data_IF_924541753142
#
_entry.id   IF_924541753142
#
_cell.length_a   1.000
_cell.length_b   1.000
_cell.length_c   1.000
_cell.angle_alpha   90.00
_cell.angle_beta   90.00
_cell.angle_gamma   90.00
#
_symmetry.space_group_name_H-M   'P 1'
#
loop_
_entity.id
_entity.type
_entity.pdbx_description
1 polymer ?
#
# COMPACT_ATOMS: atom_id res chain seq x y z
N UNK A 1 -3.21 -13.92 -30.03
CA UNK A 1 -3.24 -13.50 -28.75
C UNK A 1 -4.94 -14.02 -28.15
N UNK A 2 -4.82 -14.28 -27.22
CA UNK A 2 -5.80 -14.84 -26.38
C UNK A 2 -6.12 -13.77 -25.30
N UNK A 3 -7.36 -13.34 -25.83
CA UNK A 3 -8.31 -11.85 -24.68
C UNK A 3 -8.94 -12.64 -23.70
N UNK A 4 -8.96 -12.71 -22.35
CA UNK A 4 -9.72 -13.19 -21.28
C UNK A 4 -10.55 -11.81 -21.21
N UNK A 5 -11.96 -11.84 -21.04
CA UNK A 5 -12.95 -10.98 -20.61
C UNK A 5 -12.76 -10.62 -19.35
N UNK A 6 -14.09 -9.83 -18.52
CA UNK A 6 -14.22 -9.24 -17.31
C UNK A 6 -14.72 -10.82 -16.19
N UNK A 7 -15.02 -11.54 -16.66
CA UNK A 7 -15.30 -12.95 -16.12
C UNK A 7 -13.64 -13.61 -15.64
N UNK A 8 -13.47 -14.39 -17.05
CA UNK A 8 -12.13 -15.01 -17.33
C UNK A 8 -10.85 -14.02 -16.53
N UNK A 9 -11.07 -12.92 -16.60
CA UNK A 9 -9.80 -12.08 -16.33
C UNK A 9 -10.09 -12.38 -14.51
N UNK A 10 -11.25 -12.43 -13.37
CA UNK A 10 -11.73 -11.95 -12.28
C UNK A 10 -11.36 -14.09 -12.03
N UNK A 11 -11.60 -14.70 -12.74
CA UNK A 11 -11.23 -16.37 -12.64
C UNK A 11 -9.62 -16.18 -12.65
N UNK A 12 -8.88 -15.93 -13.34
CA UNK A 12 -7.61 -15.59 -13.03
C UNK A 12 -7.14 -15.16 -11.84
N UNK A 13 -7.32 -13.79 -11.92
CA UNK A 13 -7.08 -13.18 -10.42
C UNK A 13 -7.51 -14.15 -9.58
N UNK A 14 -8.50 -14.58 -9.02
CA UNK A 14 -8.51 -15.32 -7.94
C UNK A 14 -7.94 -16.25 -7.75
N UNK A 15 -7.59 -17.07 -8.69
CA UNK A 15 -6.52 -18.20 -8.78
C UNK A 15 -5.45 -17.94 -8.47
N UNK A 16 -4.86 -16.94 -9.42
CA UNK A 16 -3.63 -16.59 -9.24
C UNK A 16 -3.50 -15.93 -7.25
N UNK A 17 -4.62 -15.62 -6.54
CA UNK A 17 -4.71 -15.16 -5.30
C UNK A 17 -4.62 -16.44 -4.26
N UNK A 18 -5.56 -17.16 -4.60
CA UNK A 18 -5.39 -19.25 -3.90
C UNK A 18 -3.90 -19.52 -4.09
N UNK A 19 -3.72 -19.54 -5.50
CA UNK A 19 -2.07 -20.07 -5.99
C UNK A 19 -1.25 -19.29 -5.23
N UNK A 20 -0.97 -17.64 -4.81
CA UNK A 20 -0.24 -17.30 -3.95
C UNK A 20 -0.13 -17.25 -2.51
N UNK A 21 -1.57 -18.02 -2.25
CA UNK A 21 -1.66 -18.08 -0.52
C UNK A 21 -0.95 -19.66 -0.18
N UNK A 22 -1.39 -20.45 -1.29
CA UNK A 22 -0.77 -21.99 -1.18
C UNK A 22 0.66 -21.78 -0.85
N UNK A 23 0.95 -20.79 -2.08
CA UNK A 23 2.39 -20.66 -2.41
C UNK A 23 2.98 -20.11 -0.62
N UNK A 24 2.91 -19.13 -0.18
CA UNK A 24 3.09 -18.33 1.02
C UNK A 24 2.99 -19.46 2.44
N UNK A 25 1.67 -20.16 1.97
CA UNK A 25 1.79 -21.08 3.38
C UNK A 25 2.65 -22.35 3.65
N UNK A 26 3.20 -22.59 2.10
CA UNK A 26 4.10 -23.93 1.98
C UNK A 26 5.16 -23.67 1.63
N UNK A 27 5.70 -22.54 1.52
CA UNK A 27 7.19 -21.95 1.32
C UNK A 27 7.60 -20.86 2.32
N UNK A 28 8.51 -21.68 4.00
CA UNK A 28 8.97 -21.09 4.74
C UNK A 28 9.22 -19.74 4.38
N UNK A 29 10.44 -19.37 3.34
CA UNK A 29 10.62 -17.80 2.71
C UNK A 29 9.97 -16.83 2.85
N UNK A 30 8.91 -17.23 1.87
CA UNK A 30 7.58 -16.11 2.01
C UNK A 30 7.03 -15.64 3.11
N UNK A 31 6.44 -16.84 3.89
CA UNK A 31 6.08 -16.48 5.35
C UNK A 31 6.84 -15.61 6.04
N UNK A 32 8.06 -16.08 6.49
CA UNK A 32 9.28 -15.58 7.15
C UNK A 32 9.27 -13.98 6.93
N UNK A 33 9.21 -13.65 5.63
CA UNK A 33 9.05 -12.54 5.05
C UNK A 33 7.90 -11.82 4.69
N UNK A 34 6.54 -11.80 4.94
CA UNK A 34 5.08 -11.90 5.11
C UNK A 34 4.72 -11.28 3.55
N UNK A 35 5.34 -12.36 2.56
CA UNK A 35 5.17 -11.44 1.44
C UNK A 35 3.53 -11.58 1.47
N UNK A 36 2.92 -10.76 0.41
CA UNK A 36 1.64 -10.94 0.40
C UNK A 36 1.12 -11.90 -0.44
N UNK A 37 0.33 -12.78 -0.19
CA UNK A 37 -0.65 -13.80 -1.46
C UNK A 37 -0.37 -13.29 -2.74
N UNK A 38 -1.13 -12.03 -3.11
CA UNK A 38 -1.43 -11.40 -4.09
C UNK A 38 0.04 -11.29 -5.07
N UNK A 39 0.97 -11.10 -4.54
CA UNK A 39 2.25 -10.61 -4.82
C UNK A 39 3.35 -11.74 -5.27
N UNK A 40 2.97 -12.79 -4.55
CA UNK A 40 3.50 -14.04 -4.41
C UNK A 40 3.00 -15.01 -5.76
N UNK A 41 1.53 -14.73 -5.99
CA UNK A 41 0.88 -15.51 -7.00
C UNK A 41 1.44 -14.46 -8.41
N UNK A 42 0.96 -13.46 -8.17
CA UNK A 42 1.22 -12.78 -9.66
C UNK A 42 2.16 -12.89 -10.43
N UNK A 43 3.29 -12.61 -9.25
CA UNK A 43 4.95 -12.66 -9.60
C UNK A 43 5.32 -14.36 -10.19
N UNK A 44 4.38 -15.31 -9.89
CA UNK A 44 4.60 -16.73 -10.29
C UNK A 44 3.89 -16.54 -11.72
N UNK A 45 2.76 -16.51 -12.16
CA UNK A 45 1.87 -16.21 -13.40
C UNK A 45 2.83 -15.44 -14.18
N UNK A 46 3.08 -13.64 -13.59
CA UNK A 46 4.16 -13.06 -14.44
C UNK A 46 5.56 -13.78 -14.94
N UNK A 47 5.86 -14.71 -14.65
CA UNK A 47 6.93 -15.44 -15.07
C UNK A 47 6.74 -16.42 -15.91
N UNK A 48 5.36 -17.54 -15.85
CA UNK A 48 5.13 -18.15 -16.32
C UNK A 48 4.70 -17.75 -17.90
N UNK A 49 3.57 -16.65 -18.08
CA UNK A 49 3.61 -16.02 -19.30
C UNK A 49 5.00 -15.49 -19.55
N UNK A 50 6.05 -14.98 -19.25
CA UNK A 50 6.74 -14.69 -19.77
C UNK A 50 7.86 -15.43 -20.52
N UNK A 51 7.51 -16.88 -19.64
CA UNK A 51 8.25 -18.44 -20.14
C UNK A 51 7.41 -18.40 -21.44
N UNK A 52 6.28 -18.67 -21.37
CA UNK A 52 5.58 -18.79 -22.42
C UNK A 52 5.27 -18.02 -23.77
N UNK A 53 5.85 -16.57 -23.35
CA UNK A 53 5.90 -15.54 -24.55
C UNK A 53 7.64 -15.96 -25.45
N UNK A 54 8.27 -15.90 -24.53
CA UNK A 54 9.58 -16.76 -25.17
C UNK A 54 9.85 -18.22 -25.82
N UNK A 55 9.30 -18.83 -25.25
CA UNK A 55 8.92 -19.94 -25.96
C UNK A 55 8.02 -20.14 -26.94
N UNK A 56 6.65 -19.82 -26.86
CA UNK A 56 5.67 -20.57 -28.30
C UNK A 56 5.43 -19.19 -28.56
N UNK A 57 5.56 -17.88 -28.26
CA UNK A 57 5.11 -16.51 -28.70
C UNK A 57 3.58 -16.70 -28.67
N UNK A 58 2.81 -16.81 -27.54
CA UNK A 58 1.46 -16.74 -27.32
C UNK A 58 1.41 -15.55 -25.97
N UNK A 59 0.82 -14.82 -26.59
CA UNK A 59 0.40 -13.35 -25.41
C UNK A 59 -1.21 -13.90 -25.02
N UNK A 60 -1.26 -13.36 -23.59
CA UNK A 60 -2.79 -13.66 -22.81
C UNK A 60 -2.99 -12.19 -22.55
N UNK A 61 -4.32 -11.51 -23.36
CA UNK A 61 -4.62 -10.22 -22.88
C UNK A 61 -5.60 -10.61 -21.51
N UNK A 62 -5.64 -9.51 -20.91
CA UNK A 62 -6.78 -9.46 -19.55
C UNK A 62 -7.49 -8.48 -19.68
N UNK A 63 -9.14 -8.17 -19.54
CA UNK A 63 -9.55 -7.47 -19.16
C UNK A 63 -9.38 -6.68 -17.64
N UNK A 64 -9.19 -5.12 -17.67
CA UNK A 64 -8.48 -4.41 -16.30
C UNK A 64 -9.79 -3.91 -16.07
N UNK A 65 -10.49 -3.54 -16.67
CA UNK A 65 -11.98 -2.84 -16.15
C UNK A 65 -11.80 -2.82 -14.85
N UNK A 66 -12.07 -3.91 -14.06
CA UNK A 66 -12.28 -3.96 -12.27
C UNK A 66 -11.16 -3.27 -11.88
N UNK A 67 -10.12 -3.51 -12.24
CA UNK A 67 -8.90 -2.95 -11.64
C UNK A 67 -9.27 -1.89 -10.54
N UNK A 68 -9.54 -0.72 -10.90
CA UNK A 68 -9.50 0.48 -10.59
C UNK A 68 -10.54 1.04 -9.79
N UNK A 69 -12.02 0.13 -10.43
CA UNK A 69 -12.58 0.02 -8.88
C UNK A 69 -12.33 -0.50 -7.43
N UNK A 70 -11.82 -1.47 -7.78
CA UNK A 70 -11.44 -2.39 -6.63
C UNK A 70 -10.14 -1.88 -6.10
N UNK A 71 -9.21 -0.90 -6.73
CA UNK A 71 -8.10 0.05 -5.86
C UNK A 71 -8.95 1.03 -5.54
N UNK A 72 -9.57 1.66 -5.96
CA UNK A 72 -10.61 3.00 -5.39
C UNK A 72 -11.42 2.47 -3.97
N UNK A 73 -12.02 0.84 -3.98
CA UNK A 73 -12.97 0.74 -3.07
C UNK A 73 -11.59 0.64 -2.25
N UNK A 74 -10.28 0.13 -2.19
CA UNK A 74 -9.75 -0.22 -1.25
C UNK A 74 -9.07 0.68 -0.04
N UNK A 75 -9.01 2.21 -1.13
CA UNK A 75 -8.71 3.40 -0.41
C UNK A 75 -10.05 4.30 -0.04
N UNK A 76 -11.12 3.81 -0.64
CA UNK A 76 -12.36 4.07 0.38
C UNK A 76 -12.46 3.79 1.43
N UNK A 77 -12.16 2.01 1.79
CA UNK A 77 -11.65 1.43 2.67
C UNK A 77 -10.84 1.83 4.17
N UNK A 78 -9.64 2.47 3.34
CA UNK A 78 -8.69 3.38 4.58
C UNK A 78 -9.65 4.75 4.71
N UNK A 79 -9.87 5.28 4.24
CA UNK A 79 -10.94 6.63 4.53
C UNK A 79 -12.07 6.14 5.46
N UNK A 80 -12.55 5.12 5.17
CA UNK A 80 -13.93 4.49 6.33
C UNK A 80 -13.79 4.19 7.48
N UNK A 81 -12.43 3.59 7.58
CA UNK A 81 -12.00 3.74 8.93
C UNK A 81 -11.13 4.40 9.78
N UNK A 82 -10.68 5.72 9.12
CA UNK A 82 -10.36 6.75 9.81
C UNK A 82 -11.28 7.19 10.67
N UNK A 83 -11.15 7.11 12.14
CA UNK A 83 -11.52 8.16 13.53
C UNK A 83 -10.96 9.09 13.30
N UNK A 84 -11.64 10.46 13.14
CA UNK A 84 -10.67 11.49 13.87
C UNK A 84 -10.84 12.17 15.40
N UNK A 85 -12.23 11.85 16.07
CA UNK A 85 -12.01 11.82 17.59
C UNK A 85 -11.36 10.76 18.13
N UNK A 86 -10.36 9.79 17.82
CA UNK A 86 -9.28 8.77 17.85
C UNK A 86 -7.77 9.66 17.83
N UNK A 87 -7.38 10.06 16.25
CA UNK A 87 -6.97 10.76 16.54
C UNK A 87 -6.62 12.01 17.06
N UNK A 88 -7.47 12.77 17.13
CA UNK A 88 -7.74 14.18 18.19
C UNK A 88 -7.22 13.74 20.25
N UNK A 89 -7.37 12.31 20.17
CA UNK A 89 -7.27 12.17 21.45
C UNK A 89 -5.61 11.41 21.69
N UNK A 90 -4.58 10.58 20.24
CA UNK A 90 -3.33 10.85 20.55
C UNK A 90 -2.88 12.35 20.37
N UNK A 91 -3.27 13.50 20.85
CA UNK A 91 -3.02 14.37 21.55
C UNK A 91 -1.06 15.24 21.04
N UNK A 92 -0.47 15.88 21.77
CA UNK A 92 0.68 16.18 21.39
C UNK A 92 1.92 14.76 20.72
N UNK A 93 1.90 13.79 21.60
CA UNK A 93 2.48 12.65 20.94
C UNK A 93 2.35 12.29 18.99
N UNK A 94 0.99 12.07 19.21
CA UNK A 94 0.83 12.00 17.55
C UNK A 94 1.31 13.13 16.16
N UNK A 95 1.02 14.70 17.29
CA UNK A 95 1.36 15.65 16.18
C UNK A 95 2.97 15.42 16.03
N UNK A 96 3.80 15.17 17.20
CA UNK A 96 5.12 14.88 16.96
C UNK A 96 5.34 14.14 15.73
N UNK A 97 4.72 12.51 15.84
CA UNK A 97 4.88 11.33 15.45
C UNK A 97 4.75 11.80 13.95
N UNK A 98 3.42 12.79 13.70
CA UNK A 98 3.30 12.84 12.17
C UNK A 98 4.69 13.91 11.48
N UNK A 99 4.32 15.30 12.30
CA UNK A 99 6.09 15.74 11.63
C UNK A 99 7.53 15.18 11.90
N UNK A 100 7.64 13.98 12.55
CA UNK A 100 8.76 13.01 12.13
C UNK A 100 8.57 12.37 10.68
N UNK A 101 7.20 11.34 10.96
CA UNK A 101 7.19 10.85 9.62
C UNK A 101 7.24 11.72 8.18
N UNK A 102 6.20 12.80 8.19
CA UNK A 102 6.83 14.04 7.63
C UNK A 102 7.99 13.98 6.88
N UNK A 103 8.85 14.77 8.07
CA UNK A 103 10.20 15.06 7.91
C UNK A 103 11.23 13.15 6.87
N UNK A 104 11.22 12.45 7.15
CA UNK A 104 11.17 11.04 6.74
C UNK A 104 10.77 11.03 5.15
N UNK A 105 9.32 11.51 5.31
CA UNK A 105 9.00 11.32 3.63
C UNK A 105 9.65 12.93 2.75
N UNK A 106 9.70 13.60 3.45
CA UNK A 106 11.00 14.93 2.57
C UNK A 106 12.26 14.61 2.41
N UNK A 107 13.11 13.89 3.21
CA UNK A 107 14.12 13.17 3.34
C UNK A 107 14.25 11.74 2.00
N UNK A 108 13.68 11.55 2.48
CA UNK A 108 13.26 10.43 1.26
C UNK A 108 13.15 10.00 -0.11
N UNK A 109 12.29 11.52 -0.19
CA UNK A 109 11.46 11.84 -1.59
C UNK A 109 13.26 13.17 -2.03
N UNK A 110 13.43 13.55 -1.04
CA UNK A 110 14.95 14.04 -1.83
C UNK A 110 15.97 13.42 -2.14
N UNK A 111 15.90 12.34 -0.99
CA UNK A 111 17.17 11.05 -1.42
C UNK A 111 16.89 10.70 -2.87
N UNK A 112 15.73 9.64 -2.92
CA UNK A 112 14.79 9.14 -4.30
C UNK A 112 15.13 10.00 -5.70
N UNK A 113 14.84 11.07 -5.10
CA UNK A 113 15.19 12.41 -6.64
C UNK A 113 16.26 12.72 -6.86
N UNK A 114 16.94 12.38 -5.88
CA UNK A 114 18.83 12.93 -5.91
C UNK A 114 19.39 11.75 -6.53
N UNK A 115 19.29 10.24 -6.21
CA UNK A 115 20.24 9.16 -6.45
C UNK A 115 19.37 8.68 -8.27
N UNK A 116 18.18 8.90 -8.29
CA UNK A 116 17.51 8.75 -9.99
C UNK A 116 17.83 9.64 -11.09
N UNK A 117 18.29 10.87 -10.30
CA UNK A 117 19.01 12.03 -11.24
C UNK A 117 20.55 11.50 -11.77
N UNK A 118 21.29 11.21 -10.20
CA UNK A 118 22.84 10.77 -10.40
C UNK A 118 22.88 9.58 -11.46
N UNK A 119 21.88 8.68 -11.42
CA UNK A 119 21.69 7.65 -12.52
C UNK A 119 21.25 7.76 -13.78
N UNK A 120 21.19 8.64 -13.90
CA UNK A 120 20.40 9.17 -15.10
C UNK A 120 18.90 9.19 -15.42
N UNK A 121 18.27 8.60 -14.86
CA UNK A 121 16.77 8.00 -14.45
C UNK A 121 15.85 9.24 -14.34
N UNK A 122 14.16 8.79 -14.06
CA UNK A 122 13.90 9.65 -14.54
C UNK A 122 13.65 9.96 -12.39
N UNK A 123 13.23 11.50 -12.21
CA UNK A 123 12.63 11.68 -10.72
C UNK A 123 11.91 10.80 -10.20
N UNK A 124 10.62 10.75 -10.87
CA UNK A 124 9.62 10.13 -11.10
C UNK A 124 9.84 8.82 -10.17
N UNK A 125 10.59 7.94 -10.60
CA UNK A 125 11.45 6.65 -10.45
C UNK A 125 11.83 7.02 -8.89
N UNK A 126 12.44 7.80 -8.52
CA UNK A 126 13.42 8.20 -7.35
C UNK A 126 12.35 7.90 -6.42
N UNK A 127 10.90 8.70 -6.47
CA UNK A 127 9.87 9.03 -6.00
C UNK A 127 8.97 7.49 -5.19
N UNK A 128 8.90 7.12 -6.81
CA UNK A 128 8.42 4.95 -6.18
C UNK A 128 9.39 4.76 -5.63
N UNK A 129 10.54 4.63 -6.13
CA UNK A 129 11.80 3.66 -4.84
C UNK A 129 11.86 3.94 -3.88
N UNK A 130 11.02 5.90 -3.22
CA UNK A 130 11.10 6.04 -2.66
C UNK A 130 9.94 5.99 -1.39
N UNK A 131 9.51 7.36 -1.00
CA UNK A 131 8.32 7.40 0.06
C UNK A 131 6.90 6.58 -0.56
N UNK A 132 6.69 6.97 -1.89
CA UNK A 132 5.34 6.13 -2.29
C UNK A 132 5.25 4.71 -1.89
N UNK A 133 6.31 3.56 -2.19
CA UNK A 133 6.63 2.57 -1.99
C UNK A 133 6.47 2.12 -0.16
N UNK A 134 8.12 2.98 -0.37
CA UNK A 134 8.53 2.18 1.31
C UNK A 134 8.01 2.75 2.58
N UNK A 135 7.07 3.83 2.49
CA UNK A 135 6.24 4.49 3.39
C UNK A 135 4.66 4.01 2.98
N UNK A 136 4.43 4.11 1.75
CA UNK A 136 3.11 4.36 1.63
C UNK A 136 2.87 2.34 1.21
N UNK A 137 3.37 1.80 1.23
CA UNK A 137 2.99 0.12 0.44
C UNK A 137 2.91 0.46 -1.17
N UNK A 138 2.52 -1.43 -1.34
CA UNK A 138 1.63 -1.78 -2.66
C UNK A 138 0.50 -0.43 -3.16
N UNK A 139 -0.52 -0.77 -2.25
CA UNK A 139 -1.54 0.03 -2.49
C UNK A 139 -1.49 1.98 -3.30
N UNK A 140 -0.78 2.87 -2.73
CA UNK A 140 -0.20 3.41 -2.38
C UNK A 140 0.89 3.46 -3.66
N UNK A 141 1.72 2.76 -3.94
CA UNK A 141 2.66 2.78 -5.19
C UNK A 141 2.00 2.15 -6.81
N UNK A 142 1.09 1.39 -6.37
CA UNK A 142 0.12 1.45 -7.36
C UNK A 142 -0.97 2.31 -8.06
N UNK A 143 -1.07 3.12 -7.00
CA UNK A 143 -2.17 4.25 -7.30
C UNK A 143 -1.05 5.29 -7.81
N UNK A 144 -0.15 5.96 -7.52
CA UNK A 144 0.88 6.75 -8.26
C UNK A 144 1.15 6.31 -8.92
N UNK A 145 1.54 4.97 -9.61
CA UNK A 145 2.04 4.40 -10.41
C UNK A 145 0.48 4.81 -11.95
N UNK A 146 -0.02 4.61 -11.46
CA UNK A 146 -1.06 5.50 -12.60
C UNK A 146 -1.32 6.74 -13.00
N UNK A 147 -1.29 7.74 -12.01
CA UNK A 147 -1.11 9.15 -12.33
C UNK A 147 0.34 9.26 -13.00
N UNK A 148 1.21 8.86 -12.36
CA UNK A 148 2.53 8.65 -13.43
C UNK A 148 2.44 8.41 -14.94
N UNK A 149 1.65 7.03 -14.92
CA UNK A 149 1.63 6.25 -16.47
C UNK A 149 0.73 7.49 -17.07
N UNK A 150 -0.14 8.13 -16.92
CA UNK A 150 -1.41 8.76 -17.39
C UNK A 150 -1.01 10.53 -17.75
N UNK A 151 -0.21 11.10 -16.58
CA UNK A 151 0.32 12.37 -16.83
C UNK A 151 1.02 12.34 -17.06
N UNK A 152 2.46 11.76 -16.65
CA UNK A 152 3.91 12.15 -16.72
C UNK A 152 4.57 10.57 -18.07
N UNK A 153 3.97 10.00 -18.39
CA UNK A 153 3.97 9.04 -19.48
C UNK A 153 5.52 8.00 -19.29
N UNK A 154 5.20 7.89 -17.41
CA UNK A 154 6.34 6.67 -16.84
C UNK A 154 5.99 5.48 -16.94
N UNK A 155 6.07 4.69 -18.49
CA UNK A 155 5.30 3.52 -18.65
C UNK A 155 5.38 2.17 -17.59
N UNK A 156 7.15 2.11 -17.24
CA UNK A 156 7.18 1.36 -16.24
C UNK A 156 6.85 1.33 -14.89
N UNK A 157 5.77 2.51 -13.90
CA UNK A 157 5.99 2.96 -13.23
C UNK A 157 5.04 2.07 -11.93
N UNK A 158 4.07 0.87 -12.71
CA UNK A 158 3.37 -0.06 -11.49
C UNK A 158 4.17 -1.36 -11.74
N UNK A 159 5.26 -1.43 -12.83
CA UNK A 159 6.65 -2.58 -12.68
C UNK A 159 7.77 -1.96 -11.36
N UNK A 160 7.99 -0.66 -11.34
CA UNK A 160 8.69 -0.77 -10.34
C UNK A 160 8.16 -0.49 -8.94
N UNK A 161 7.15 0.33 -9.05
CA UNK A 161 6.07 0.58 -7.50
C UNK A 161 5.97 -1.01 -6.80
N UNK A 162 5.78 -1.79 -8.08
CA UNK A 162 4.96 -3.37 -7.20
C UNK A 162 6.29 -3.98 -6.59
N UNK A 163 7.62 -4.20 -7.23
CA UNK A 163 9.53 -4.29 -7.00
C UNK A 163 9.37 -3.80 -5.67
N UNK A 164 9.40 -2.32 -5.67
CA UNK A 164 10.25 -1.34 -4.70
C UNK A 164 9.51 -1.68 -3.41
N UNK A 165 7.93 -1.64 -3.58
CA UNK A 165 6.96 -1.82 -2.70
C UNK A 165 7.47 -3.55 -1.86
N UNK A 166 7.19 -4.54 -2.40
CA UNK A 166 7.41 -5.73 -2.23
C UNK A 166 9.04 -5.89 -1.41
N UNK A 167 10.33 -5.38 -2.16
CA UNK A 167 11.37 -4.71 -1.65
C UNK A 167 11.50 -4.14 -0.16
N UNK A 168 10.78 -3.23 -0.29
CA UNK A 168 10.56 -2.51 1.25
C UNK A 168 10.15 -3.42 2.23
N UNK A 169 9.19 -3.89 2.31
CA UNK A 169 8.40 -5.08 3.13
C UNK A 169 9.41 -6.34 3.65
N UNK A 170 10.77 -6.90 2.68
CA UNK A 170 11.24 -7.50 2.77
C UNK A 170 12.57 -7.26 3.81
N UNK A 171 12.98 -5.62 3.24
CA UNK A 171 13.97 -5.18 4.17
C UNK A 171 13.33 -4.34 5.29
N UNK A 172 12.39 -4.18 5.32
CA UNK A 172 11.87 -3.86 6.56
C UNK A 172 11.81 -5.21 7.51
N UNK A 173 11.44 -6.29 7.14
CA UNK A 173 11.51 -7.46 8.07
C UNK A 173 13.11 -7.60 8.24
N UNK A 174 13.95 -7.53 7.73
CA UNK A 174 15.22 -7.47 8.02
C UNK A 174 16.03 -6.80 8.57
N UNK A 175 15.59 -5.40 8.74
CA UNK A 175 16.48 -4.06 9.43
C UNK A 175 16.07 -4.03 10.89
N UNK A 176 13.97 -4.48 10.91
CA UNK A 176 13.39 -3.94 11.91
C UNK A 176 13.53 -4.44 13.13
N UNK A 177 14.44 -5.68 13.26
CA UNK A 177 15.37 -7.02 14.58
C UNK A 177 16.23 -5.80 14.79
N UNK A 178 17.54 -6.13 14.33
CA UNK A 178 18.43 -5.33 14.17
C UNK A 178 18.33 -4.14 14.58
N UNK A 179 17.83 -3.10 14.15
CA UNK A 179 17.22 -1.65 15.12
C UNK A 179 17.18 -1.44 16.13
N UNK A 180 15.58 -2.52 15.99
CA UNK A 180 14.43 -2.52 17.27
C UNK A 180 15.84 -3.17 18.36
N UNK A 181 16.93 -3.88 18.20
CA UNK A 181 17.92 -4.65 19.18
C UNK A 181 18.94 -3.43 19.45
N UNK A 182 19.62 -2.85 18.37
CA UNK A 182 20.01 -1.77 18.96
C UNK A 182 19.76 -0.52 19.31
N UNK A 183 18.22 -0.26 19.21
CA UNK A 183 17.51 0.97 20.45
C UNK A 183 17.57 0.69 21.68
N UNK A 184 17.11 -0.93 22.06
CA UNK A 184 16.93 -1.09 23.68
C UNK A 184 18.36 -1.24 24.01
N UNK A 185 19.68 -1.54 23.55
CA UNK A 185 20.80 -1.53 24.12
C UNK A 185 21.10 -0.69 24.75
N UNK A 186 20.84 0.47 23.87
CA UNK A 186 21.27 1.91 24.63
C UNK A 186 20.18 2.79 25.21
N UNK A 187 18.86 2.41 25.18
CA UNK A 187 17.58 2.94 25.91
C UNK A 187 18.29 3.22 27.41
N UNK A 188 17.66 4.29 27.96
CA UNK A 188 17.53 4.38 29.47
C UNK A 188 17.19 3.93 30.23
N UNK A 189 15.57 2.52 29.91
CA UNK A 189 16.37 1.91 30.53
C UNK A 189 15.68 0.43 29.80
N UNK A 190 17.39 -0.50 29.51
CA UNK A 190 17.74 -1.66 29.07
C UNK A 190 16.88 -2.89 29.42
N UNK A 191 16.81 -2.52 30.83
CA UNK A 191 15.55 -3.98 31.46
C UNK A 191 14.20 -3.35 32.30
N UNK A 192 14.06 -2.22 31.28
CA UNK A 192 12.61 -1.63 31.37
C UNK A 192 11.17 -2.98 31.02
N UNK A 193 11.05 -3.45 31.98
CA UNK A 193 9.48 -4.52 31.67
C UNK A 193 8.44 -3.20 30.61
N UNK A 194 7.86 -4.22 29.45
CA UNK A 194 7.24 -3.40 28.89
C UNK A 194 6.18 -2.86 29.96
N UNK A 195 5.69 -1.23 29.91
CA UNK A 195 4.65 -0.93 30.56
C UNK A 195 3.40 -1.54 29.52
N UNK A 196 3.24 -2.44 29.13
CA UNK A 196 2.09 -3.23 28.53
C UNK A 196 0.79 -3.40 29.41
N UNK A 197 0.99 -2.86 30.76
CA UNK A 197 -0.46 -2.47 31.81
C UNK A 197 -1.22 -1.72 31.28
N UNK A 198 -0.73 -0.38 30.61
CA UNK A 198 -1.63 -0.23 28.90
C UNK A 198 -2.23 -1.07 28.41
N UNK A 199 -2.83 -1.90 28.48
CA UNK A 199 -2.86 -2.59 27.07
C UNK A 199 -3.30 -1.33 26.05
N UNK A 200 -2.48 -1.79 24.92
CA UNK A 200 -3.28 -0.69 23.81
C UNK A 200 -4.23 -0.17 23.44
N UNK A 201 -4.89 0.54 23.83
CA UNK A 201 -5.91 1.70 23.78
C UNK A 201 -6.00 1.88 22.20
N UNK A 202 -5.28 2.25 21.55
CA UNK A 202 -5.11 2.36 20.22
C UNK A 202 -5.78 1.13 19.11
N UNK A 203 -5.84 0.18 19.89
CA UNK A 203 -6.36 -0.89 19.22
C UNK A 203 -7.81 -1.45 20.03
N UNK A 204 -8.33 -1.13 20.88
CA UNK A 204 -9.67 -1.26 21.74
C UNK A 204 -10.04 -2.85 21.28
N UNK A 205 -9.91 -3.53 22.12
CA UNK A 205 -11.04 -4.87 22.75
C UNK A 205 -11.87 -4.78 22.20
N UNK A 206 -12.41 -5.55 21.30
CA UNK A 206 -13.88 -5.50 20.59
C UNK A 206 -14.99 -4.71 21.42
N UNK A 207 -15.29 -3.86 21.38
CA UNK A 207 -16.81 -3.34 21.68
C UNK A 207 -17.62 -4.16 20.75
N UNK A 208 -18.33 -5.13 21.72
CA UNK A 208 -19.75 -5.91 21.20
C UNK A 208 -19.09 -6.70 20.23
N UNK A 209 -19.81 -8.15 20.49
CA UNK A 209 -19.64 -9.21 18.73
C UNK A 209 -20.95 -8.96 17.85
N UNK A 210 -21.04 -7.88 16.77
CA UNK A 210 -21.57 -7.95 15.92
C UNK A 210 -20.73 -8.82 14.77
N UNK A 211 -21.52 -9.71 14.80
CA UNK A 211 -21.18 -10.62 13.21
C UNK A 211 -20.75 -9.62 11.70
N UNK A 212 -20.25 -10.22 11.27
CA UNK A 212 -20.70 -9.78 9.51
C UNK A 212 -21.78 -10.66 8.83
N UNK A 213 -23.11 -10.09 8.63
CA UNK A 213 -23.83 -9.93 8.40
C UNK A 213 -24.08 -9.75 6.63
N UNK A 214 -24.87 -10.16 5.92
CA UNK A 214 -25.24 -9.83 4.83
C UNK A 214 -25.78 -8.62 4.60
N UNK A 215 -26.43 -8.16 5.92
CA UNK A 215 -26.92 -6.85 5.82
C UNK A 215 -25.90 -5.78 5.79
N UNK A 216 -24.52 -6.02 7.46
CA UNK A 216 -23.60 -5.20 7.34
C UNK A 216 -22.63 -5.44 6.31
N UNK A 217 -22.51 -6.36 5.57
CA UNK A 217 -21.84 -6.08 4.21
C UNK A 217 -22.42 -5.40 3.00
N UNK A 218 -23.94 -5.09 2.92
CA UNK A 218 -24.55 -4.40 1.89
C UNK A 218 -24.29 -2.97 2.32
N UNK A 219 -24.27 -2.57 3.59
CA UNK A 219 -24.22 -1.38 3.89
C UNK A 219 -23.03 -0.91 4.10
N UNK A 220 -21.45 -1.89 4.21
CA UNK A 220 -20.51 -1.55 3.50
C UNK A 220 -19.81 -1.06 2.68
N UNK A 221 -21.12 -2.06 1.44
CA UNK A 221 -20.60 -1.38 -0.04
C UNK A 221 -21.17 -0.57 -0.61
N UNK A 222 -22.66 -0.06 0.20
CA UNK A 222 -23.47 1.40 -0.10
C UNK A 222 -22.20 2.37 0.22
N UNK A 223 -21.86 2.15 1.63
CA UNK A 223 -20.82 3.48 1.54
C UNK A 223 -19.02 3.57 0.87
N UNK A 224 -18.96 1.82 0.38
CA UNK A 224 -17.89 2.36 -0.30
C UNK A 224 -18.05 2.76 -1.82
N UNK A 225 -19.46 2.16 -2.39
CA UNK A 225 -19.44 3.44 -3.58
C UNK A 225 -19.82 4.67 -3.32
N UNK A 226 -21.09 4.99 -2.66
CA UNK A 226 -20.79 6.36 -2.28
C UNK A 226 -19.44 6.91 -1.96
N UNK A 227 -18.47 6.51 -1.71
CA UNK A 227 -17.19 6.70 -1.46
C UNK A 227 -16.46 7.74 -3.20
N UNK A 228 -16.51 5.87 -3.70
CA UNK A 228 -16.31 5.99 -5.35
C UNK A 228 -17.27 6.70 -6.21
N UNK A 229 -18.63 6.97 -6.26
CA UNK A 229 -19.24 8.08 -6.79
C UNK A 229 -18.89 9.61 -6.38
N UNK A 230 -18.70 9.96 -5.17
CA UNK A 230 -18.50 11.06 -4.96
C UNK A 230 -17.36 11.65 -5.24
N UNK A 231 -16.31 10.27 -4.76
CA UNK A 231 -14.87 10.59 -4.82
C UNK A 231 -14.57 11.33 -6.65
N UNK A 232 -14.76 10.43 -7.36
CA UNK A 232 -14.91 10.64 -8.67
C UNK A 232 -15.42 11.92 -9.60
N UNK A 233 -16.38 12.21 -9.01
CA UNK A 233 -17.11 13.48 -9.01
C UNK A 233 -16.39 14.58 -8.69
N UNK A 234 -15.96 14.73 -7.28
CA UNK A 234 -15.14 15.55 -6.77
C UNK A 234 -13.34 16.02 -7.58
N UNK A 235 -13.26 14.61 -7.83
CA UNK A 235 -11.99 14.44 -8.86
C UNK A 235 -12.21 14.93 -10.10
N UNK A 236 -13.46 15.23 -10.55
CA UNK A 236 -13.87 15.62 -12.05
C UNK A 236 -14.17 17.00 -11.95
N UNK A 237 -14.37 17.21 -10.68
CA UNK A 237 -14.21 19.27 -10.74
C UNK A 237 -13.34 19.82 -10.15
N UNK A 238 -12.20 19.44 -9.47
CA UNK A 238 -10.97 19.35 -9.44
C UNK A 238 -10.11 19.14 -10.46
N UNK A 239 -10.43 19.02 -11.55
CA UNK A 239 -9.20 18.71 -12.76
C UNK A 239 -9.32 20.16 -13.63
N UNK A 240 -7.90 20.03 -13.61
CA UNK A 240 -7.41 21.43 -14.33
C UNK A 240 -7.29 22.29 -13.11
N UNK A 241 -7.60 22.03 -12.43
CA UNK A 241 -7.73 23.82 -11.03
C UNK A 241 -6.26 23.31 -10.60
N UNK A 242 -5.70 24.49 -9.67
CA UNK A 242 -4.35 24.33 -8.98
C UNK A 242 -4.44 23.21 -7.89
N UNK A 243 -5.64 22.85 -7.51
CA UNK A 243 -5.89 21.98 -6.06
C UNK A 243 -6.46 20.19 -6.96
N UNK A 244 -5.54 20.15 -7.93
CA UNK A 244 -6.40 19.02 -8.56
C UNK A 244 -5.41 18.03 -7.87
N UNK A 245 -6.15 16.77 -7.66
CA UNK A 245 -5.94 15.86 -6.71
C UNK A 245 -6.31 14.41 -7.37
N UNK A 246 -5.09 13.52 -7.40
CA UNK A 246 -5.71 12.17 -8.27
C UNK A 246 -7.10 11.75 -7.14
N UNK A 247 -7.62 11.07 -7.79
CA UNK A 247 -9.01 10.18 -7.76
C UNK A 247 -9.39 9.55 -5.83
N UNK A 248 -7.65 8.31 -6.52
CA UNK A 248 -7.55 7.87 -5.15
C UNK A 248 -7.90 8.47 -4.04
N UNK A 249 -7.10 9.73 -3.81
CA UNK A 249 -7.26 10.90 -3.43
C UNK A 249 -8.40 11.40 -2.26
N UNK A 250 -9.43 11.57 -3.55
CA UNK A 250 -10.89 12.32 -3.56
C UNK A 250 -11.47 11.40 -2.87
N UNK A 251 -11.41 9.88 -3.28
CA UNK A 251 -12.11 8.61 -2.71
C UNK A 251 -11.79 8.49 -1.02
N UNK A 252 -10.77 8.69 -1.16
CA UNK A 252 -10.21 8.19 0.91
C UNK A 252 -10.66 9.32 1.39
N UNK A 253 -10.39 11.26 0.84
CA UNK A 253 -11.45 11.42 1.60
C UNK A 253 -12.59 11.85 1.80
N UNK A 254 -13.33 11.53 0.57
CA UNK A 254 -15.08 11.09 0.76
C UNK A 254 -15.34 10.49 2.38
N UNK A 255 -14.43 8.98 2.17
CA UNK A 255 -14.25 8.04 3.30
C UNK A 255 -14.22 8.73 4.73
N UNK A 256 -13.09 9.38 4.88
CA UNK A 256 -12.88 10.18 6.10
C UNK A 256 -14.03 10.80 6.56
N UNK A 257 -14.54 12.01 5.84
CA UNK A 257 -15.92 12.68 6.44
C UNK A 257 -16.78 12.26 6.12
N UNK A 258 -17.43 10.86 5.28
CA UNK A 258 -18.34 10.37 5.39
C UNK A 258 -18.81 9.51 6.57
N UNK A 259 -17.33 8.63 7.14
CA UNK A 259 -17.29 7.92 8.40
C UNK A 259 -17.73 8.98 9.31
N UNK A 260 -16.31 10.05 9.71
CA UNK A 260 -16.68 10.65 10.99
C UNK A 260 -18.18 11.59 10.87
N UNK A 261 -18.87 11.74 9.83
CA UNK A 261 -19.98 12.72 9.89
C UNK A 261 -21.11 11.41 10.26
N UNK A 262 -21.45 10.33 9.57
CA UNK A 262 -22.17 9.49 10.49
C UNK A 262 -21.85 9.07 12.10
N UNK A 263 -20.85 8.96 12.29
CA UNK A 263 -20.35 8.55 13.83
C UNK A 263 -21.18 9.78 14.45
N UNK A 264 -20.77 11.13 13.82
CA UNK A 264 -20.82 12.05 14.54
C UNK A 264 -22.42 12.15 15.34
N UNK A 265 -23.21 12.13 14.15
CA UNK A 265 -24.95 12.07 14.22
C UNK A 265 -25.61 11.23 14.37
N UNK A 266 -24.72 10.38 14.97
CA UNK A 266 -25.33 8.68 15.50
C UNK A 266 -26.19 8.02 15.24
N UNK A 267 -26.16 8.54 13.69
CA UNK A 267 -26.86 7.61 12.56
C UNK A 267 -26.35 6.52 12.34
N UNK A 268 -25.13 5.80 12.62
CA UNK A 268 -24.42 4.68 11.81
C UNK A 268 -23.13 4.92 12.48
N UNK A 269 -22.56 3.60 13.04
CA UNK A 269 -21.22 3.40 13.42
C UNK A 269 -20.89 2.75 12.58
N UNK A 270 -19.51 2.83 11.59
CA UNK A 270 -18.80 2.18 10.78
C UNK A 270 -18.66 0.45 11.33
N UNK A 271 -18.83 -0.44 10.58
CA UNK A 271 -17.94 -1.20 10.87
C UNK A 271 -17.02 -1.86 10.89
N UNK A 272 -16.12 -1.59 11.47
CA UNK A 272 -14.38 -1.50 10.84
C UNK A 272 -14.19 -2.72 10.31
N UNK A 273 -14.67 -4.03 10.86
CA UNK A 273 -14.34 -5.51 10.40
C UNK A 273 -14.85 -5.70 8.89
N UNK A 274 -16.38 -5.38 8.91
CA UNK A 274 -16.49 -5.40 6.77
C UNK A 274 -15.68 -4.39 6.53
N UNK A 275 -15.49 -3.39 6.50
CA UNK A 275 -14.69 -2.20 5.87
C UNK A 275 -13.74 -3.01 5.93
N UNK A 276 -12.73 -3.50 6.72
CA UNK A 276 -11.30 -3.95 6.72
C UNK A 276 -11.16 -5.40 5.60
N UNK A 277 -12.68 -6.24 5.61
CA UNK A 277 -12.37 -7.47 5.10
C UNK A 277 -12.41 -6.86 3.27
N UNK A 278 -13.54 -5.96 2.95
CA UNK A 278 -13.93 -6.02 1.84
C UNK A 278 -12.44 -4.73 1.03
N UNK A 279 -11.96 -4.00 2.30
CA UNK A 279 -10.97 -3.54 1.79
C UNK A 279 -9.70 -4.16 1.55
N UNK A 280 -9.36 -5.03 2.14
CA UNK A 280 -8.31 -6.28 1.74
C UNK A 280 -8.63 -7.76 0.58
N UNK A 281 -9.98 -7.28 0.34
CA UNK A 281 -10.33 -8.17 -0.79
C UNK A 281 -10.14 -7.96 -2.49
N UNK A 282 -10.45 -6.42 -2.14
CA UNK A 282 -10.08 -5.62 -3.10
C UNK A 282 -8.76 -4.90 -3.31
N UNK A 283 -7.97 -4.46 -2.23
CA UNK A 283 -6.76 -4.57 -2.46
C UNK A 283 -6.05 -5.70 -3.03
N UNK A 284 -6.28 -7.15 -2.54
CA UNK A 284 -5.70 -8.66 -3.26
C UNK A 284 -5.97 -8.77 -4.20
N UNK A 285 -7.49 -8.34 -4.81
CA UNK A 285 -8.06 -8.74 -6.06
C UNK A 285 -7.24 -7.91 -6.94
N UNK A 286 -7.22 -6.28 -6.41
CA UNK A 286 -6.54 -5.43 -7.52
C UNK A 286 -5.43 -5.91 -7.71
N UNK A 287 -4.46 -6.02 -6.80
CA UNK A 287 -2.98 -6.27 -6.70
C UNK A 287 -2.88 -7.46 -7.51
N UNK A 288 -3.43 -8.80 -7.47
CA UNK A 288 -3.33 -9.79 -8.66
C UNK A 288 -3.68 -9.68 -9.76
N UNK A 289 -4.08 -8.38 -10.44
CA UNK A 289 -4.63 -7.94 -11.67
C UNK A 289 -3.41 -7.50 -11.86
N UNK A 290 -2.72 -6.62 -11.40
CA UNK A 290 -1.92 -5.62 -11.82
C UNK A 290 -0.52 -6.32 -11.60
N UNK A 291 -0.23 -7.43 -11.07
CA UNK A 291 0.78 -8.17 -10.85
C UNK A 291 1.10 -9.23 -11.79
N UNK A 292 -0.29 -10.24 -12.53
CA UNK A 292 -0.45 -11.03 -13.01
C UNK A 292 0.45 -10.52 -14.78
N UNK A 293 0.26 -9.35 -14.62
CA UNK A 293 -0.40 -8.78 -16.29
C UNK A 293 1.61 -7.79 -16.03
N UNK A 294 2.01 -8.03 -15.47
CA UNK A 294 3.64 -7.14 -15.60
C UNK A 294 4.81 -7.43 -16.42
N UNK A 295 4.95 -6.31 -16.71
CA UNK A 295 6.08 -7.10 -18.45
C UNK A 295 7.37 -6.72 -17.28
N UNK A 296 7.53 -7.85 -17.19
CA UNK A 296 9.17 -8.59 -15.92
C UNK A 296 9.90 -8.23 -16.98
N UNK A 297 9.94 -7.98 -18.67
CA UNK A 297 11.14 -7.49 -19.36
C UNK A 297 11.79 -6.13 -19.15
N UNK A 298 10.39 -5.46 -18.88
CA UNK A 298 11.05 -3.33 -19.21
C UNK A 298 11.26 -3.23 -17.51
N UNK A 299 11.03 -4.20 -16.56
CA UNK A 299 11.85 -4.08 -14.82
C UNK A 299 13.36 -4.19 -15.15
N UNK A 300 13.58 -5.39 -16.35
CA UNK A 300 14.69 -6.06 -15.90
C UNK A 300 16.42 -4.77 -16.19
N UNK A 301 15.89 -3.95 -17.06
CA UNK A 301 16.98 -2.34 -17.32
C UNK A 301 17.15 -1.76 -16.32
N UNK A 302 15.83 -1.97 -15.50
CA UNK A 302 15.74 -0.57 -14.07
C UNK A 302 15.97 -1.10 -13.30
N UNK A 303 16.41 -3.08 -13.12
CA UNK A 303 16.70 -3.88 -11.94
C UNK A 303 18.14 -3.14 -10.91
N UNK A 304 19.33 -2.70 -11.72
CA UNK A 304 20.74 -2.57 -10.77
C UNK A 304 20.15 -1.13 -10.32
N UNK A 305 20.03 0.25 -11.13
CA UNK A 305 19.70 0.92 -10.75
C UNK A 305 18.57 1.78 -9.56
N UNK A 306 17.78 0.77 -9.47
CA UNK A 306 16.16 0.33 -8.40
C UNK A 306 16.77 0.12 -7.21
N UNK A 307 17.93 -1.17 -7.95
CA UNK A 307 18.38 -1.91 -6.11
C UNK A 307 19.43 -0.86 -5.72
N UNK A 308 19.97 0.03 -6.24
CA UNK A 308 20.93 1.24 -5.45
C UNK A 308 20.54 2.12 -4.82
N UNK A 309 19.31 2.58 -5.54
CA UNK A 309 18.66 3.60 -4.62
C UNK A 309 18.02 2.66 -3.51
N UNK A 310 17.02 1.71 -3.92
CA UNK A 310 16.94 1.07 -2.39
C UNK A 310 17.29 0.93 -1.49
N UNK A 311 18.97 0.34 -1.44
CA UNK A 311 20.09 -0.40 -0.46
C UNK A 311 20.43 1.23 0.30
N UNK A 312 20.06 2.58 -0.86
CA UNK A 312 20.83 3.86 0.52
C UNK A 312 19.62 4.38 0.58
N UNK A 313 18.17 4.08 0.06
CA UNK A 313 16.97 4.37 1.18
C UNK A 313 16.75 3.62 3.00
N UNK A 314 16.85 2.34 2.71
CA UNK A 314 16.96 1.28 3.05
C UNK A 314 17.86 1.90 4.62
N UNK A 315 19.25 2.15 4.31
CA UNK A 315 20.41 2.67 5.20
C UNK A 315 20.05 4.61 5.72
N UNK A 316 19.36 5.01 5.17
CA UNK A 316 18.95 6.41 5.56
C UNK A 316 17.45 6.02 6.86
N UNK A 317 16.51 4.69 6.29
CA UNK A 317 15.84 5.21 7.19
C UNK A 317 16.02 4.06 8.48
N UNK A 318 17.12 3.34 8.04
CA UNK A 318 17.49 2.76 9.90
C UNK A 318 18.59 3.90 10.66
N UNK A 319 18.69 4.56 9.82
CA UNK A 319 19.87 5.96 10.62
C UNK A 319 18.43 6.80 10.70
N UNK A 320 17.85 7.18 10.09
CA UNK A 320 16.67 8.28 10.83
C UNK A 320 15.96 7.37 11.97
N UNK A 321 15.25 6.34 11.84
CA UNK A 321 14.79 5.40 13.23
C UNK A 321 15.75 5.62 14.24
N UNK A 322 17.40 5.18 14.52
CA UNK A 322 18.31 5.66 15.10
C UNK A 322 18.46 6.81 16.18
N UNK A 323 18.49 7.85 14.95
CA UNK A 323 18.80 9.18 15.17
C UNK A 323 17.85 9.91 15.95
N UNK A 324 16.64 10.29 14.92
CA UNK A 324 15.52 10.69 15.14
C UNK A 324 14.22 10.19 15.63
N UNK A 325 13.70 9.27 15.62
CA UNK A 325 12.55 9.00 15.97
C UNK A 325 12.85 8.45 17.49
N UNK A 326 13.97 7.76 18.32
CA UNK A 326 14.54 7.78 19.49
C UNK A 326 15.20 9.24 19.65
N UNK A 327 15.39 10.02 19.78
CA UNK A 327 15.90 11.08 21.13
C UNK A 327 16.55 10.17 21.67
N UNK A 328 18.29 10.27 22.20
CA UNK A 328 18.56 10.08 23.72
C UNK A 328 18.16 10.90 24.26
N UNK A 329 17.10 10.58 25.31
CA UNK A 329 16.55 11.21 26.51
C UNK A 329 18.47 11.56 27.27
N UNK A 330 18.64 12.42 27.68
CA UNK A 330 19.70 13.31 28.50
C UNK A 330 19.00 13.53 29.62
#
# INVERSE_FOLDING_TARGET
MFHLDTYGTLVAATLVLLLGGKCVRSIPLLRKYTIPAPVAGGLLVAVLLLVLKKTVNWEIGFDMSLKDPLMLAFFATIGLNANLARLRAGGKALVVFLFVVLGLLLVQNAIGIGMAKMLGLDPLMGLIAGSITLSGGHGTGAAWSKVFIERYGFENATEVAMACATFGLVLGGLIGGPVARYLVKHSSTPEGTPDDSVQPSGFEKPESGRLITSLVMVETIAMIAICLSLGNFIAGLLNGTAFELPTFVCVLFVGVILSNTLSATGFYQVFERAVSVLGNVSLSLFLAMALMSLRLWELASLALPMLAILAVQTLVMALYAIFVTYPRDG
#
